data_IF_164001282035
#
_entry.id   IF_164001282035
#
_cell.length_a   1.000
_cell.length_b   1.000
_cell.length_c   1.000
_cell.angle_alpha   90.00
_cell.angle_beta   90.00
_cell.angle_gamma   90.00
#
_symmetry.space_group_name_H-M   'P 1'
#
loop_
_entity.id
_entity.type
_entity.pdbx_description
1 polymer ?
#
# COMPACT_ATOMS: atom_id res chain seq x y z
N UNK A 1 7.63 4.65 -39.84
CA UNK A 1 8.52 5.02 -38.93
C UNK A 1 7.79 4.84 -37.30
N UNK A 2 7.77 3.76 -36.49
CA UNK A 2 6.94 3.65 -35.51
C UNK A 2 6.94 4.93 -34.46
N UNK A 3 6.08 5.30 -34.14
CA UNK A 3 5.76 6.74 -33.19
C UNK A 3 5.60 5.65 -31.61
N UNK A 4 6.55 5.96 -30.64
CA UNK A 4 6.06 5.34 -29.17
C UNK A 4 5.57 6.55 -28.60
N UNK A 5 4.43 5.94 -27.63
CA UNK A 5 3.70 7.06 -26.74
C UNK A 5 4.91 7.02 -25.84
N UNK A 6 4.63 8.20 -25.30
CA UNK A 6 5.41 8.52 -23.95
C UNK A 6 4.14 8.77 -22.76
N UNK A 7 4.56 7.68 -21.60
CA UNK A 7 3.90 7.89 -20.53
C UNK A 7 4.29 8.12 -19.09
N UNK A 8 3.66 9.02 -18.20
CA UNK A 8 4.39 9.50 -17.12
C UNK A 8 3.60 8.23 -16.04
N UNK A 9 5.01 7.76 -15.27
CA UNK A 9 4.56 6.77 -14.79
C UNK A 9 5.49 7.42 -12.99
N UNK A 10 4.93 7.21 -12.11
CA UNK A 10 5.41 7.30 -11.16
C UNK A 10 5.78 6.01 -9.77
N UNK A 11 6.64 6.05 -9.19
CA UNK A 11 7.39 4.90 -8.22
C UNK A 11 6.99 5.73 -7.00
N UNK A 12 5.76 5.64 -6.30
CA UNK A 12 5.27 5.97 -5.12
C UNK A 12 6.18 5.81 -3.92
N UNK A 13 7.53 6.22 -3.11
CA UNK A 13 7.86 6.15 -1.93
C UNK A 13 7.23 6.57 -0.92
N UNK A 14 6.35 5.80 -0.10
CA UNK A 14 5.45 5.93 0.81
C UNK A 14 5.43 4.98 2.28
N UNK A 15 5.64 5.29 3.29
CA UNK A 15 5.03 4.30 4.20
C UNK A 15 4.04 4.19 4.58
N UNK A 16 3.01 2.74 5.26
CA UNK A 16 1.74 2.80 5.17
C UNK A 16 1.65 3.13 6.69
N UNK A 17 0.10 3.30 6.67
CA UNK A 17 -0.23 3.31 7.83
C UNK A 17 -0.16 2.14 8.98
N UNK A 18 0.62 1.88 10.09
CA UNK A 18 0.79 0.40 10.42
C UNK A 18 -0.14 -0.10 10.85
N UNK A 19 -0.53 -1.03 10.26
CA UNK A 19 -2.12 -1.94 10.91
C UNK A 19 -3.03 -1.65 10.80
N UNK A 20 -3.15 -0.64 9.78
CA UNK A 20 -4.47 0.37 9.54
C UNK A 20 -4.70 0.15 8.73
N UNK A 21 -5.54 -0.87 7.45
CA UNK A 21 -5.84 -0.61 6.36
C UNK A 21 -6.83 0.31 5.92
N UNK A 22 -7.36 1.00 6.53
CA UNK A 22 -8.70 2.30 6.21
C UNK A 22 -7.99 3.33 5.90
N UNK A 23 -6.70 3.59 6.74
CA UNK A 23 -5.95 4.58 6.71
C UNK A 23 -4.70 4.38 5.38
N UNK A 24 -4.35 3.01 5.56
CA UNK A 24 -3.57 2.69 4.12
C UNK A 24 -4.36 2.92 3.30
N UNK A 25 -5.46 2.53 2.94
CA UNK A 25 -6.29 3.19 1.50
C UNK A 25 -6.31 4.69 1.38
N UNK A 26 -7.07 5.04 2.39
CA UNK A 26 -7.08 6.70 2.19
C UNK A 26 -5.89 7.03 2.11
N UNK A 27 -4.64 7.25 2.35
CA UNK A 27 -3.20 7.66 2.16
C UNK A 27 -2.86 7.01 0.46
N UNK A 28 -3.42 5.83 0.27
CA UNK A 28 -3.03 5.56 -0.97
C UNK A 28 -3.80 6.33 -2.05
N UNK A 29 -5.15 6.58 -1.52
CA UNK A 29 -6.13 7.30 -2.87
C UNK A 29 -5.76 8.30 -2.77
N UNK A 30 -5.18 9.14 -1.53
CA UNK A 30 -4.48 10.77 -1.88
C UNK A 30 -3.11 11.04 -2.48
N UNK A 31 -2.51 9.71 -2.57
CA UNK A 31 -1.17 9.46 -2.92
C UNK A 31 -1.50 9.65 -4.52
N UNK A 32 -2.12 8.90 -4.98
CA UNK A 32 -2.74 8.41 -6.31
C UNK A 32 -3.35 9.60 -7.17
N UNK A 33 -4.35 10.24 -6.02
CA UNK A 33 -4.70 11.60 -6.11
C UNK A 33 -4.05 12.95 -6.91
N UNK A 34 -2.90 12.81 -6.42
CA UNK A 34 -1.94 14.11 -6.32
C UNK A 34 -0.90 13.32 -7.86
N UNK A 35 -0.81 12.04 -7.94
CA UNK A 35 0.22 11.49 -8.67
C UNK A 35 -0.65 12.12 -10.52
N UNK A 36 -2.02 12.00 -10.22
CA UNK A 36 -3.00 12.03 -11.29
C UNK A 36 -3.29 13.61 -11.34
N UNK A 37 -3.28 14.77 -10.56
CA UNK A 37 -2.88 15.77 -10.88
C UNK A 37 -1.61 16.13 -11.30
N UNK A 38 -0.76 15.43 -11.61
CA UNK A 38 0.74 15.56 -12.33
C UNK A 38 0.95 14.81 -13.53
N UNK A 39 -0.20 14.53 -14.01
CA UNK A 39 -0.19 13.81 -15.15
C UNK A 39 -0.37 12.34 -15.47
N UNK A 40 0.21 11.39 -13.97
CA UNK A 40 1.05 10.72 -14.25
C UNK A 40 -0.27 9.42 -14.57
N UNK A 41 0.12 8.50 -15.49
CA UNK A 41 -0.87 7.36 -16.05
C UNK A 41 -0.92 6.34 -14.83
N UNK A 42 0.30 6.13 -14.91
CA UNK A 42 0.49 4.36 -14.32
C UNK A 42 1.29 4.88 -12.79
N UNK A 43 1.09 4.58 -11.78
CA UNK A 43 1.65 4.59 -10.31
C UNK A 43 1.49 3.19 -9.64
N UNK A 44 2.81 3.12 -8.66
CA UNK A 44 3.19 1.65 -8.43
C UNK A 44 3.34 2.30 -7.00
N UNK A 45 2.38 1.42 -6.15
CA UNK A 45 2.97 1.51 -4.57
C UNK A 45 3.95 0.62 -4.17
N UNK A 46 4.72 0.72 -3.02
CA UNK A 46 5.21 -0.55 -2.56
C UNK A 46 4.59 -1.37 -2.25
N UNK A 47 5.23 -2.74 -2.34
CA UNK A 47 5.04 -4.14 -1.96
C UNK A 47 3.80 -4.26 -0.26
N UNK A 48 3.09 -4.68 -0.67
CA UNK A 48 2.17 -4.88 0.44
C UNK A 48 1.81 -3.24 1.26
N UNK A 49 1.58 -2.13 0.67
CA UNK A 49 1.61 -0.99 1.29
C UNK A 49 0.27 -1.21 1.90
N UNK A 50 -0.52 -2.19 1.99
CA UNK A 50 -2.03 -2.44 3.00
C UNK A 50 -1.79 -3.54 3.22
N UNK A 51 -1.63 -3.99 4.88
CA UNK A 51 -1.65 -2.88 5.64
C UNK A 51 -0.13 -2.61 6.07
N UNK A 52 0.65 -3.61 5.89
CA UNK A 52 2.28 -3.64 5.82
C UNK A 52 2.90 -4.48 5.60
N UNK A 53 4.46 -4.50 5.31
CA UNK A 53 5.05 -5.64 4.52
C UNK A 53 5.13 -6.34 6.23
N UNK A 54 5.10 -7.99 6.24
CA UNK A 54 5.44 -8.49 7.40
C UNK A 54 6.80 -8.94 7.48
N UNK A 55 7.71 -8.92 7.01
CA UNK A 55 9.05 -8.90 7.50
C UNK A 55 9.98 -7.56 7.68
N UNK A 56 8.95 -5.97 7.91
CA UNK A 56 9.40 -4.83 8.15
C UNK A 56 10.54 -5.12 9.09
N UNK A 57 11.33 -4.63 9.15
CA UNK A 57 12.23 -4.26 10.16
C UNK A 57 11.80 -3.78 11.47
N UNK A 58 11.35 -2.50 11.17
CA UNK A 58 10.45 -1.90 12.13
C UNK A 58 9.36 -2.25 13.16
N UNK A 59 8.66 -3.29 12.14
CA UNK A 59 7.22 -4.34 12.74
C UNK A 59 7.58 -5.38 13.64
N UNK A 60 8.77 -5.96 13.37
CA UNK A 60 9.47 -7.13 13.72
C UNK A 60 10.02 -6.66 15.25
N UNK A 61 10.67 -5.56 15.19
CA UNK A 61 11.06 -5.00 16.31
C UNK A 61 10.01 -4.42 17.05
N UNK A 62 9.01 -3.55 17.06
CA UNK A 62 7.77 -3.24 17.86
C UNK A 62 7.05 -4.60 18.06
N UNK A 63 6.95 -5.62 17.44
CA UNK A 63 6.24 -6.66 18.00
C UNK A 63 6.91 -7.44 19.33
N UNK A 64 8.45 -7.43 19.65
CA UNK A 64 8.87 -7.92 20.21
C UNK A 64 8.59 -9.49 19.77
N UNK A 65 9.51 -10.16 21.59
CA UNK A 65 8.92 -12.06 20.85
C UNK A 65 7.48 -12.02 21.54
N UNK A 66 6.65 -11.38 22.40
CA UNK A 66 5.65 -12.01 22.98
C UNK A 66 4.30 -10.99 22.32
N UNK A 67 4.99 -10.16 20.82
CA UNK A 67 3.79 -9.60 20.00
C UNK A 67 3.85 -9.97 18.86
N UNK A 68 4.42 -11.31 18.61
CA UNK A 68 4.75 -12.18 17.06
C UNK A 68 3.91 -12.41 17.09
N UNK A 69 2.56 -13.17 17.86
CA UNK A 69 1.37 -13.54 17.61
C UNK A 69 0.73 -12.69 17.34
N UNK A 70 -0.18 -12.03 18.09
CA UNK A 70 -0.38 -10.53 17.49
C UNK A 70 -0.61 -9.68 16.66
N UNK A 71 0.63 -9.39 16.28
CA UNK A 71 1.28 -8.39 14.96
C UNK A 71 0.69 -9.99 13.35
N UNK A 72 0.51 -11.05 14.09
CA UNK A 72 0.39 -11.96 12.82
C UNK A 72 -1.47 -12.06 12.46
N UNK A 73 -2.28 -11.68 13.85
CA UNK A 73 -3.36 -11.89 14.00
C UNK A 73 -3.73 -10.51 13.37
N UNK A 74 -3.65 -9.17 13.96
CA UNK A 74 -3.57 -8.07 13.50
C UNK A 74 -3.46 -8.10 11.79
N UNK A 75 -2.11 -8.34 11.12
CA UNK A 75 -1.87 -8.38 10.16
C UNK A 75 -2.84 -9.21 8.99
N UNK A 76 -3.70 -10.54 9.37
CA UNK A 76 -4.76 -11.42 8.94
C UNK A 76 -5.98 -10.20 8.89
N UNK A 77 -6.43 -9.54 10.23
CA UNK A 77 -7.56 -8.90 10.16
C UNK A 77 -7.50 -7.76 9.60
N UNK A 78 -6.62 -7.14 9.11
CA UNK A 78 -6.48 -5.92 7.81
C UNK A 78 -5.92 -6.17 6.74
N UNK A 79 -5.67 -8.04 6.30
CA UNK A 79 -5.77 -8.52 4.82
C UNK A 79 -6.68 -8.05 3.82
N UNK A 80 -6.35 -7.60 2.41
CA UNK A 80 -7.30 -7.39 1.41
C UNK A 80 -7.92 -8.37 1.06
N UNK A 81 -9.52 -8.56 0.88
CA UNK A 81 -9.89 -9.32 0.50
C UNK A 81 -9.99 -9.28 -0.90
N UNK A 82 -9.98 -9.90 -2.16
CA UNK A 82 -10.34 -9.60 -3.84
C UNK A 82 -10.89 -10.61 -4.33
N UNK A 83 -12.12 -10.07 -4.67
CA UNK A 83 -12.69 -9.02 -4.67
C UNK A 83 -13.40 -8.39 -3.18
N UNK A 84 -13.26 -7.20 -3.02
CA UNK A 84 -13.75 -6.89 -1.51
C UNK A 84 -13.71 -5.22 -1.78
N UNK A 85 -13.87 -4.54 -0.66
CA UNK A 85 -14.13 -3.26 -0.32
C UNK A 85 -12.79 -2.42 -0.78
N UNK A 86 -11.90 -2.48 -0.20
CA UNK A 86 -10.36 -2.16 0.00
C UNK A 86 -9.86 -2.29 -1.91
N UNK A 87 -10.12 -3.60 -2.51
CA UNK A 87 -9.90 -3.69 -3.39
C UNK A 87 -10.32 -3.01 -4.53
N UNK A 88 -11.83 -2.74 -4.88
CA UNK A 88 -12.44 -1.84 -5.34
C UNK A 88 -11.77 -0.86 -4.82
N UNK A 89 -11.84 -0.18 -3.89
CA UNK A 89 -11.64 1.54 -3.67
C UNK A 89 -9.93 2.13 -4.59
N UNK A 90 -9.39 1.21 -4.71
CA UNK A 90 -7.88 1.28 -5.10
C UNK A 90 -7.49 0.59 -6.53
N UNK A 91 -8.62 0.16 -7.49
CA UNK A 91 -8.54 -0.35 -8.20
C UNK A 91 -9.50 0.21 -9.44
#
# INVERSE_FOLDING_TARGET
MTEFLTVRIAAVQATPVILDSGACVEKAVRLLEEAAGRGVRLAVLPETFVPLYPSNAWARGAAGFAGWDELWERLWEHSVDVPGPISSSVL
#
